data_IF_420870591516
#
_entry.id   IF_420870591516
#
_cell.length_a   1.000
_cell.length_b   1.000
_cell.length_c   1.000
_cell.angle_alpha   90.00
_cell.angle_beta   90.00
_cell.angle_gamma   90.00
#
_symmetry.space_group_name_H-M   'P 1'
#
loop_
_entity.id
_entity.type
_entity.pdbx_description
1 polymer ?
#
# COMPACT_ATOMS: atom_id res chain seq x y z
N UNK A 1 8.16 -20.39 -3.96
CA UNK A 1 8.20 -19.86 -3.64
C UNK A 1 7.81 -19.36 -2.64
N UNK A 2 7.52 -19.14 -2.46
CA UNK A 2 7.14 -18.33 -2.00
C UNK A 2 7.12 -18.17 -1.84
N UNK A 3 7.05 -17.82 -1.86
CA UNK A 3 6.88 -17.00 -1.68
C UNK A 3 6.50 -16.34 -0.64
N UNK A 4 7.04 -16.53 -0.86
CA UNK A 4 7.63 -16.29 0.36
C UNK A 4 6.57 -15.42 0.86
N UNK A 5 7.00 -14.56 0.37
CA UNK A 5 6.25 -13.00 0.83
C UNK A 5 4.90 -13.33 1.29
N UNK A 6 4.25 -14.45 1.51
CA UNK A 6 2.97 -14.30 1.49
C UNK A 6 2.91 -14.12 2.99
N UNK A 7 3.98 -14.77 3.60
CA UNK A 7 3.98 -15.17 4.74
C UNK A 7 3.96 -13.57 5.46
N UNK A 8 4.20 -12.50 4.49
CA UNK A 8 4.53 -11.22 5.33
C UNK A 8 2.93 -10.95 5.74
N UNK A 9 2.01 -11.38 5.24
CA UNK A 9 0.47 -10.78 5.83
C UNK A 9 -0.45 -11.69 5.59
N UNK A 10 -0.17 -12.44 6.60
CA UNK A 10 -0.66 -13.73 6.84
C UNK A 10 -2.37 -14.06 6.53
N UNK A 11 -2.91 -13.29 8.18
CA UNK A 11 -4.42 -13.33 8.02
C UNK A 11 -5.41 -12.48 6.82
N UNK A 12 -5.15 -11.63 6.60
CA UNK A 12 -5.42 -10.21 6.05
C UNK A 12 -5.11 -10.38 4.67
N UNK A 13 -4.19 -10.92 4.13
CA UNK A 13 -3.70 -11.27 2.95
C UNK A 13 -4.57 -12.06 2.18
N UNK A 14 -4.56 -13.07 3.15
CA UNK A 14 -5.19 -14.75 3.21
C UNK A 14 -7.23 -14.56 2.44
N UNK A 15 -7.26 -13.74 3.62
CA UNK A 15 -8.89 -13.17 3.42
C UNK A 15 -9.28 -12.50 2.03
N UNK A 16 -8.27 -11.49 1.64
CA UNK A 16 -8.41 -10.93 0.43
C UNK A 16 -8.24 -11.40 -0.69
N UNK A 17 -7.17 -12.42 -0.67
CA UNK A 17 -7.57 -13.54 -1.89
C UNK A 17 -8.40 -14.11 -2.33
N UNK A 18 -9.21 -14.87 -1.16
CA UNK A 18 -10.75 -15.30 -1.54
C UNK A 18 -11.51 -14.74 -2.59
N UNK A 19 -11.32 -13.10 -2.19
CA UNK A 19 -12.44 -12.01 -2.73
C UNK A 19 -12.02 -11.30 -3.75
N UNK A 20 -10.44 -11.37 -3.60
CA UNK A 20 -10.69 -9.69 -4.99
C UNK A 20 -8.87 -11.33 -5.02
N UNK A 21 -8.76 -10.90 -6.48
CA UNK A 21 -6.82 -11.72 -6.82
C UNK A 21 -6.18 -10.32 -6.90
N UNK A 22 -5.18 -10.61 -6.01
CA UNK A 22 -4.06 -9.55 -5.87
C UNK A 22 -2.86 -9.37 -7.15
N UNK A 23 -2.61 -8.22 -7.52
CA UNK A 23 -2.02 -8.12 -8.66
C UNK A 23 -0.85 -8.03 -8.48
N UNK A 24 0.76 -8.45 -8.88
CA UNK A 24 2.01 -8.34 -8.36
C UNK A 24 2.23 -7.34 -9.03
N UNK A 25 2.56 -5.65 -8.59
CA UNK A 25 2.82 -4.69 -9.63
C UNK A 25 4.69 -4.69 -9.17
N UNK A 26 5.38 -5.82 -9.05
CA UNK A 26 6.73 -5.26 -8.85
C UNK A 26 7.27 -3.99 -8.48
N UNK A 27 6.92 -3.43 -7.28
CA UNK A 27 7.91 -2.54 -6.77
C UNK A 27 7.34 -1.03 -7.56
N UNK A 28 5.95 -0.54 -8.34
CA UNK A 28 5.80 0.22 -9.08
C UNK A 28 6.03 1.69 -8.70
N UNK A 29 6.87 2.67 -8.64
CA UNK A 29 6.66 4.56 -8.17
C UNK A 29 5.36 4.59 -8.07
N UNK A 30 4.75 5.19 -7.06
CA UNK A 30 3.42 5.85 -6.66
C UNK A 30 4.11 7.03 -5.48
N UNK A 31 3.09 8.33 -5.79
CA UNK A 31 3.26 9.35 -5.06
C UNK A 31 2.11 9.19 -4.08
N UNK A 32 2.31 9.27 -2.61
CA UNK A 32 1.73 9.61 -1.63
C UNK A 32 1.81 11.36 -0.91
N UNK A 33 0.11 11.85 -0.81
CA UNK A 33 0.13 13.53 -0.01
C UNK A 33 -0.06 12.75 1.09
N UNK A 34 0.92 13.49 2.14
CA UNK A 34 0.60 12.86 3.28
C UNK A 34 -0.89 14.07 4.37
N UNK A 35 -0.91 15.21 3.18
CA UNK A 35 -1.82 15.70 3.52
C UNK A 35 -1.49 16.88 4.52
N UNK A 36 -0.35 17.49 4.99
CA UNK A 36 0.45 18.35 5.93
C UNK A 36 1.31 19.38 5.32
N UNK A 37 0.95 19.73 4.23
CA UNK A 37 1.23 21.03 3.26
C UNK A 37 2.98 20.40 2.50
N UNK A 38 3.48 18.76 2.89
CA UNK A 38 4.85 19.05 3.15
C UNK A 38 5.03 18.40 1.46
N UNK A 39 5.48 18.20 0.68
CA UNK A 39 6.17 17.50 -0.81
C UNK A 39 5.24 15.95 -0.60
N UNK A 40 5.15 15.67 -1.99
CA UNK A 40 4.07 14.56 -2.35
C UNK A 40 5.54 13.47 -1.89
N UNK A 41 5.54 12.37 -1.51
CA UNK A 41 6.59 11.40 -1.03
C UNK A 41 5.98 10.16 -2.23
N UNK A 42 7.60 9.82 -2.51
CA UNK A 42 7.31 8.54 -3.41
C UNK A 42 7.62 6.99 -2.71
N UNK A 43 6.44 6.48 -2.47
CA UNK A 43 6.95 4.82 -2.35
C UNK A 43 6.34 4.28 -3.74
N UNK A 44 6.62 3.07 -3.13
CA UNK A 44 6.70 1.81 -4.02
C UNK A 44 5.42 1.24 -3.86
N UNK A 45 4.25 0.37 -4.67
CA UNK A 45 3.82 -0.20 -4.55
C UNK A 45 3.88 -2.10 -4.99
N UNK A 46 3.72 -3.12 -4.04
CA UNK A 46 4.09 -4.05 -4.72
C UNK A 46 3.18 -5.06 -4.94
N UNK A 47 1.76 -4.61 -4.26
CA UNK A 47 0.82 -5.25 -4.67
C UNK A 47 -0.68 -4.62 -4.80
N UNK A 48 -1.43 -4.88 -5.60
CA UNK A 48 -2.54 -4.27 -5.85
C UNK A 48 -4.04 -4.77 -5.98
N UNK A 49 -5.17 -4.78 -5.17
CA UNK A 49 -6.79 -5.42 -5.18
C UNK A 49 -7.38 -3.85 -5.29
N UNK A 50 -8.66 -4.50 -5.23
CA UNK A 50 -9.53 -3.10 -5.66
C UNK A 50 -9.90 -2.77 -4.51
N UNK A 51 -9.53 -3.26 -3.34
CA UNK A 51 -9.61 -2.83 -1.94
C UNK A 51 -8.68 -1.98 -1.57
N UNK A 52 -7.59 -2.36 -2.05
CA UNK A 52 -6.10 -1.50 -0.88
C UNK A 52 -5.12 -1.95 -2.36
N UNK A 53 -4.02 -1.90 -1.35
CA UNK A 53 -2.52 -2.55 -1.76
C UNK A 53 -1.65 -2.26 -0.55
N UNK A 54 -0.33 -2.84 -0.83
CA UNK A 54 0.35 -3.28 -0.05
C UNK A 54 1.71 -1.58 -0.90
N UNK A 55 2.31 -1.23 0.21
CA UNK A 55 3.09 -0.12 -0.38
C UNK A 55 4.44 -0.23 0.75
N UNK A 56 5.79 0.04 0.07
CA UNK A 56 7.17 0.51 0.90
C UNK A 56 7.29 1.59 0.46
N UNK A 57 7.55 2.53 1.84
CA UNK A 57 7.44 3.53 2.29
C UNK A 57 9.79 3.30 2.26
N UNK A 58 9.86 4.92 1.95
CA UNK A 58 11.54 4.96 1.84
C UNK A 58 11.81 5.27 3.24
N UNK A 59 13.11 4.64 3.35
CA UNK A 59 13.77 4.70 4.83
C UNK A 59 13.48 6.05 5.47
N UNK A 60 12.93 6.50 6.57
CA UNK A 60 13.17 7.57 7.11
C UNK A 60 11.79 8.23 6.83
N UNK A 61 10.75 7.70 6.42
CA UNK A 61 10.19 8.51 6.23
C UNK A 61 8.39 7.85 6.83
N UNK A 62 7.78 8.27 7.61
CA UNK A 62 6.68 7.81 8.41
C UNK A 62 5.46 8.45 7.87
N UNK A 63 4.51 7.90 7.30
CA UNK A 63 3.17 8.29 6.77
C UNK A 63 1.87 8.23 7.88
N UNK A 64 1.23 9.16 7.79
CA UNK A 64 0.05 9.41 8.45
C UNK A 64 -0.96 8.33 8.95
N UNK A 65 -1.86 7.98 9.33
CA UNK A 65 -3.06 6.80 9.21
C UNK A 65 -3.70 7.28 8.04
N UNK A 66 -4.26 8.04 7.59
CA UNK A 66 -4.52 8.26 6.62
C UNK A 66 -4.19 9.58 5.85
N UNK A 67 -4.15 9.25 4.28
CA UNK A 67 -3.52 9.91 3.23
C UNK A 67 -4.16 9.61 1.67
N UNK A 68 -3.37 10.37 1.07
CA UNK A 68 -3.76 10.17 -0.51
C UNK A 68 -2.68 9.71 -0.91
N UNK A 69 -2.92 8.96 -2.15
CA UNK A 69 -1.68 8.17 -2.62
C UNK A 69 -2.61 7.92 -4.41
N UNK A 70 -1.79 8.40 -5.16
CA UNK A 70 -1.89 8.25 -6.72
C UNK A 70 -1.17 6.87 -7.29
N UNK A 71 -2.10 6.78 -8.23
CA UNK A 71 -1.78 5.45 -8.77
C UNK A 71 -2.45 5.33 -10.33
N UNK A 72 -1.40 5.26 -10.67
CA UNK A 72 -2.04 5.02 -12.58
C UNK A 72 -2.83 6.30 -12.73
N UNK A 73 -2.52 7.75 -12.36
CA UNK A 73 -2.46 9.02 -12.21
C UNK A 73 -4.18 9.54 -11.25
N UNK A 74 -4.51 8.68 -10.91
CA UNK A 74 -5.56 8.83 -9.95
C UNK A 74 -5.37 9.21 -8.44
N UNK A 75 -6.01 9.84 -7.79
CA UNK A 75 -5.55 10.15 -6.25
C UNK A 75 -6.75 9.45 -5.79
N UNK A 76 -6.88 8.98 -4.64
CA UNK A 76 -7.58 7.68 -3.68
C UNK A 76 -7.22 7.89 -2.23
N UNK A 77 -7.99 8.13 -1.70
CA UNK A 77 -7.78 8.43 -0.06
C UNK A 77 -7.63 6.75 0.71
N UNK A 78 -6.63 6.49 1.55
CA UNK A 78 -6.29 5.23 2.01
C UNK A 78 -5.90 5.54 3.31
N UNK A 79 -6.03 4.74 3.83
CA UNK A 79 -6.10 4.17 5.31
C UNK A 79 -4.71 3.55 5.66
N UNK A 80 -3.99 3.32 6.35
CA UNK A 80 -3.11 1.97 6.89
C UNK A 80 -3.61 1.14 7.88
N UNK A 81 -4.08 -0.04 7.55
CA UNK A 81 -4.58 -1.34 7.80
C UNK A 81 -3.59 -2.26 8.84
N UNK A 82 -1.88 -2.31 8.34
CA UNK A 82 -1.29 -2.76 9.36
C UNK A 82 -0.10 -2.23 8.43
N UNK A 83 0.88 -2.78 9.63
CA UNK A 83 2.32 -1.82 9.82
C UNK A 83 3.22 -2.72 9.75
N UNK A 84 4.10 -3.09 8.77
CA UNK A 84 5.56 -3.67 9.46
C UNK A 84 6.74 -3.08 8.47
N UNK A 85 6.69 -2.06 8.99
CA UNK A 85 7.95 -0.81 8.12
C UNK A 85 8.97 -1.49 7.36
N UNK A 86 9.39 -1.92 6.45
CA UNK A 86 8.88 -0.34 5.45
C UNK A 86 7.84 -0.85 4.76
N UNK A 87 7.20 -1.71 4.94
CA UNK A 87 5.78 -2.41 4.22
C UNK A 87 4.41 -2.21 5.18
N UNK A 88 3.46 -1.52 4.09
CA UNK A 88 2.38 -1.17 4.73
C UNK A 88 1.49 -1.16 3.83
N UNK A 89 0.35 -2.22 4.56
CA UNK A 89 -1.06 -2.76 4.00
C UNK A 89 -2.03 -1.17 4.55
N UNK A 90 -2.64 -0.92 3.10
CA UNK A 90 -3.39 0.27 2.71
C UNK A 90 -4.71 -0.31 2.41
N UNK A 91 -5.90 0.46 2.60
CA UNK A 91 -7.33 0.37 2.12
C UNK A 91 -7.52 1.39 1.88
N UNK A 92 -8.73 1.11 0.36
CA UNK A 92 -8.87 2.26 0.35
C UNK A 92 -9.96 2.91 0.45
N UNK A 93 -10.35 4.28 0.63
CA UNK A 93 -11.85 4.75 1.15
C UNK A 93 -12.32 5.22 0.35
N UNK A 94 -13.81 4.68 0.14
CA UNK A 94 -14.75 5.19 -0.90
C UNK A 94 -15.09 6.71 -0.32
#
# INVERSE_FOLDING_TARGET
MGVPDLEAVPDLEAAERRTEPRVNMGRQPVLVDAGDGREHVACYIVNLSRRGACIVTPEGVALPYSFKIQIEGRWRKADIVWNRWPQLGIQFVK
#
